data_IF_175728728652
#
_entry.id   IF_175728728652
#
_cell.length_a   1.000
_cell.length_b   1.000
_cell.length_c   1.000
_cell.angle_alpha   90.00
_cell.angle_beta   90.00
_cell.angle_gamma   90.00
#
_symmetry.space_group_name_H-M   'P 1'
#
loop_
_entity.id
_entity.type
_entity.pdbx_description
1 polymer ?
#
# COMPACT_ATOMS: atom_id res chain seq x y z
N UNK A 1 56.87 -56.38 8.11
CA UNK A 1 56.03 -55.42 8.41
C UNK A 1 55.79 -55.15 6.43
N UNK A 2 55.21 -54.28 6.36
CA UNK A 2 53.97 -53.74 6.74
C UNK A 2 52.79 -53.94 5.69
N UNK A 3 51.78 -54.05 5.97
CA UNK A 3 50.20 -54.88 5.67
C UNK A 3 49.91 -52.98 4.21
N UNK A 4 49.46 -53.73 3.24
CA UNK A 4 48.63 -52.57 2.02
C UNK A 4 47.09 -52.67 2.97
N UNK A 5 46.54 -51.50 3.24
CA UNK A 5 45.50 -51.34 3.17
C UNK A 5 44.70 -50.31 2.32
N UNK A 6 44.06 -50.81 1.26
CA UNK A 6 43.26 -49.78 0.87
C UNK A 6 41.79 -49.32 1.48
N UNK A 7 42.12 -48.40 1.67
CA UNK A 7 40.36 -47.72 2.05
C UNK A 7 39.74 -46.77 0.52
N UNK A 8 38.55 -47.19 0.46
CA UNK A 8 37.79 -47.44 -0.53
C UNK A 8 36.76 -45.78 0.34
N UNK A 9 37.08 -44.57 0.07
CA UNK A 9 35.83 -43.89 0.68
C UNK A 9 34.77 -43.37 -0.43
N UNK A 10 33.59 -43.76 -0.01
CA UNK A 10 32.74 -43.78 -0.76
C UNK A 10 31.74 -42.34 -0.49
N UNK A 11 32.41 -40.95 -1.41
CA UNK A 11 31.49 -39.93 -1.36
C UNK A 11 30.20 -40.29 -1.86
N UNK A 12 28.96 -40.03 -0.63
CA UNK A 12 27.51 -40.29 -1.12
C UNK A 12 27.24 -38.52 -1.24
N UNK A 13 26.96 -38.45 -3.00
CA UNK A 13 26.18 -37.66 -2.97
C UNK A 13 25.02 -37.17 -2.61
N UNK A 14 24.43 -36.36 -2.34
CA UNK A 14 23.23 -36.60 -0.94
C UNK A 14 22.43 -35.29 -2.04
N UNK A 15 22.25 -36.11 -3.14
CA UNK A 15 21.47 -35.08 -4.25
C UNK A 15 19.99 -34.05 -3.74
N UNK A 16 19.99 -33.37 -2.91
CA UNK A 16 18.90 -32.98 -2.62
C UNK A 16 17.81 -32.88 -3.80
N UNK A 17 16.59 -33.47 -3.45
CA UNK A 17 15.66 -33.13 -4.86
C UNK A 17 14.89 -32.22 -4.54
N UNK A 18 14.85 -31.20 -5.69
CA UNK A 18 14.29 -29.98 -5.45
C UNK A 18 12.84 -30.11 -4.74
N UNK A 19 12.55 -29.30 -3.55
CA UNK A 19 11.50 -29.27 -2.52
C UNK A 19 10.53 -29.38 -3.67
N UNK A 20 9.41 -30.26 -4.19
CA UNK A 20 8.61 -30.08 -4.87
C UNK A 20 7.56 -29.08 -4.72
N UNK A 21 7.16 -28.09 -5.40
CA UNK A 21 6.30 -27.30 -4.97
C UNK A 21 5.08 -27.59 -4.94
N UNK A 22 4.89 -27.91 -3.70
CA UNK A 22 3.65 -28.95 -3.12
C UNK A 22 2.47 -26.83 -3.23
N UNK A 23 1.28 -27.68 -3.38
CA UNK A 23 0.24 -26.58 -3.22
C UNK A 23 -0.46 -26.52 -2.08
N UNK A 24 -0.26 -25.49 -1.37
CA UNK A 24 -0.72 -25.33 0.18
C UNK A 24 -2.08 -25.93 -0.10
N UNK A 25 -2.74 -26.57 1.13
CA UNK A 25 -3.39 -27.52 1.79
C UNK A 25 -4.35 -25.67 2.24
N UNK A 26 -5.98 -25.99 2.44
CA UNK A 26 -6.45 -24.39 2.78
C UNK A 26 -6.12 -24.46 3.50
N UNK A 27 -6.33 -25.12 4.92
CA UNK A 27 -5.51 -24.79 6.46
C UNK A 27 -4.44 -23.88 6.25
N UNK A 28 -3.70 -24.20 5.38
CA UNK A 28 -2.26 -23.48 5.58
C UNK A 28 -2.53 -22.15 4.56
N UNK A 29 -3.35 -21.99 3.89
CA UNK A 29 -3.75 -20.66 2.98
C UNK A 29 -4.67 -19.79 3.77
N UNK A 30 -5.24 -20.45 4.77
CA UNK A 30 -6.18 -19.73 5.68
C UNK A 30 -5.01 -19.14 6.66
N UNK A 31 -4.04 -19.57 7.10
CA UNK A 31 -2.75 -19.20 8.18
C UNK A 31 -2.04 -18.33 7.48
N UNK A 32 -1.64 -18.07 6.15
CA UNK A 32 -0.99 -17.08 5.40
C UNK A 32 -1.76 -16.27 5.37
N UNK A 33 -3.39 -16.48 4.97
CA UNK A 33 -4.83 -15.33 5.05
C UNK A 33 -4.01 -14.38 6.52
N UNK A 34 -4.17 -14.86 7.60
CA UNK A 34 -4.34 -14.29 8.56
C UNK A 34 -3.03 -13.75 9.19
N UNK A 35 -2.09 -14.27 8.61
CA UNK A 35 -0.98 -14.04 9.06
C UNK A 35 -0.06 -12.68 8.45
N UNK A 36 -0.91 -12.57 7.11
CA UNK A 36 -0.31 -11.24 5.95
C UNK A 36 -0.73 -10.37 6.72
N UNK A 37 -2.31 -10.69 7.03
CA UNK A 37 -3.27 -9.85 7.01
C UNK A 37 -2.96 -8.73 8.96
N UNK A 38 -2.56 -9.94 9.39
CA UNK A 38 -1.82 -9.28 11.01
C UNK A 38 -0.38 -8.10 10.70
N UNK A 39 0.22 -8.67 9.65
CA UNK A 39 1.49 -7.96 8.74
C UNK A 39 1.03 -6.41 8.28
N UNK A 40 -0.07 -6.80 7.73
CA UNK A 40 -0.79 -5.49 7.02
C UNK A 40 -1.41 -4.56 8.11
N UNK A 41 -1.88 -4.98 9.44
CA UNK A 41 -2.04 -4.14 10.19
C UNK A 41 -0.94 -3.37 11.32
N UNK A 42 0.18 -4.44 11.08
CA UNK A 42 1.13 -3.78 11.95
C UNK A 42 1.94 -2.55 11.33
N UNK A 43 1.74 -3.17 9.47
CA UNK A 43 2.47 -1.53 8.53
C UNK A 43 1.41 -0.82 8.87
N UNK A 44 -0.01 -0.68 8.81
CA UNK A 44 -1.14 0.22 8.78
C UNK A 44 -0.80 1.33 10.06
N UNK A 45 -0.45 0.69 11.34
CA UNK A 45 0.20 1.46 12.49
C UNK A 45 0.97 1.98 12.40
N UNK A 46 2.48 1.38 11.71
CA UNK A 46 3.41 2.19 11.12
C UNK A 46 3.43 3.15 10.30
N UNK A 47 2.51 2.83 9.45
CA UNK A 47 2.53 3.85 8.17
C UNK A 47 2.06 5.65 9.01
N UNK A 48 1.41 5.27 9.78
CA UNK A 48 0.76 6.49 10.83
C UNK A 48 1.91 7.59 10.87
N UNK A 49 3.46 6.60 11.33
CA UNK A 49 4.53 7.62 12.05
C UNK A 49 5.56 8.22 11.30
N UNK A 50 4.94 8.04 9.80
CA UNK A 50 5.88 8.52 8.38
C UNK A 50 5.02 9.68 8.09
N UNK A 51 6.10 10.85 7.85
CA UNK A 51 5.64 11.97 6.39
C UNK A 51 6.31 11.18 5.13
N UNK A 52 5.58 11.51 4.06
CA UNK A 52 5.95 11.27 2.52
C UNK A 52 5.28 12.47 1.76
N UNK A 53 6.18 12.51 0.57
CA UNK A 53 6.18 13.41 -0.10
C UNK A 53 4.98 12.78 -1.55
N UNK A 54 3.90 13.18 -1.65
CA UNK A 54 2.76 12.17 -2.84
C UNK A 54 2.83 13.11 -4.25
N UNK A 55 3.16 12.83 -5.66
CA UNK A 55 3.12 13.36 -6.76
C UNK A 55 1.99 12.17 -7.62
N UNK A 56 0.58 13.20 -7.60
CA UNK A 56 -0.11 12.62 -8.66
C UNK A 56 -0.08 13.29 -9.67
N UNK A 57 0.19 12.61 -10.97
CA UNK A 57 -0.17 13.10 -12.24
C UNK A 57 -0.89 12.23 -13.41
N UNK A 58 -1.69 12.69 -13.85
CA UNK A 58 -2.73 12.18 -15.29
C UNK A 58 -2.30 12.79 -16.18
N UNK A 59 -2.04 12.24 -16.96
CA UNK A 59 -2.22 12.09 -18.58
C UNK A 59 -3.19 11.96 -19.46
N UNK A 60 -3.55 12.96 -20.13
CA UNK A 60 -4.55 12.86 -20.85
C UNK A 60 -3.83 12.58 -22.78
N UNK A 61 -4.28 11.24 -23.02
CA UNK A 61 -3.58 10.45 -24.60
C UNK A 61 -4.61 11.38 -25.89
N UNK A 62 -3.76 11.26 -26.78
CA UNK A 62 -4.41 10.94 -27.79
C UNK A 62 -4.49 9.40 -28.67
N UNK A 63 -5.07 9.36 -29.77
CA UNK A 63 -5.08 7.86 -30.15
C UNK A 63 -3.91 7.36 -30.66
N UNK A 64 -2.81 8.37 -30.67
CA UNK A 64 -1.15 8.06 -30.82
C UNK A 64 -0.56 8.17 -29.97
N UNK A 65 -1.56 7.87 -28.51
CA UNK A 65 -0.19 8.19 -27.49
C UNK A 65 0.37 9.41 -27.11
N UNK A 66 0.22 9.99 -27.76
CA UNK A 66 0.82 11.71 -27.45
C UNK A 66 -0.06 12.44 -25.98
N UNK A 67 0.22 13.20 -25.37
CA UNK A 67 -0.43 14.04 -23.98
C UNK A 67 -1.15 15.22 -25.07
N UNK A 68 -1.96 15.14 -24.67
CA UNK A 68 -3.14 16.44 -24.85
C UNK A 68 -3.65 17.19 -23.95
N UNK A 69 -3.59 16.77 -22.48
CA UNK A 69 -4.16 17.22 -21.17
C UNK A 69 -3.30 16.23 -20.16
N UNK A 70 -3.08 17.71 -19.18
CA UNK A 70 -2.11 17.18 -17.76
C UNK A 70 -2.95 17.99 -16.84
N UNK A 71 -3.07 16.85 -15.55
CA UNK A 71 -3.33 17.04 -14.21
C UNK A 71 -2.69 16.69 -13.25
N UNK A 72 -1.62 17.51 -12.63
CA UNK A 72 -0.34 17.36 -11.39
C UNK A 72 -0.66 18.20 -10.17
N UNK A 73 -0.62 17.37 -9.11
CA UNK A 73 -0.65 17.97 -7.69
C UNK A 73 0.23 17.12 -6.98
N UNK A 74 1.22 17.65 -6.50
CA UNK A 74 2.45 17.36 -5.32
C UNK A 74 1.78 17.96 -3.77
N UNK A 75 1.62 17.16 -3.13
CA UNK A 75 1.66 17.29 -1.71
C UNK A 75 2.12 16.43 -0.71
N UNK A 76 2.89 17.03 0.26
CA UNK A 76 3.30 16.54 1.52
C UNK A 76 2.39 15.95 2.47
N UNK A 77 2.12 14.54 2.73
CA UNK A 77 1.42 14.21 3.55
C UNK A 77 1.81 13.48 4.91
N UNK A 78 1.14 13.93 5.93
CA UNK A 78 1.73 13.86 7.47
C UNK A 78 0.30 13.67 8.19
N UNK A 79 0.20 12.21 8.90
CA UNK A 79 -0.32 11.86 9.83
C UNK A 79 -0.16 12.78 10.88
N UNK A 80 -1.48 13.28 11.75
CA UNK A 80 -1.37 14.06 13.40
C UNK A 80 -1.32 12.86 13.67
N UNK A 81 -1.14 13.16 15.56
CA UNK A 81 -0.98 12.56 16.34
C UNK A 81 -2.42 11.53 16.64
N UNK A 82 -3.37 11.91 16.52
CA UNK A 82 -4.64 11.12 16.09
C UNK A 82 -4.68 10.44 15.01
N UNK A 83 -4.22 9.60 14.50
CA UNK A 83 -3.65 8.95 13.13
C UNK A 83 -4.17 9.93 11.72
N UNK A 84 -4.85 11.01 11.80
CA UNK A 84 -5.48 11.62 10.90
C UNK A 84 -4.61 11.86 9.23
N UNK A 85 -4.83 11.34 8.50
CA UNK A 85 -3.97 12.28 7.38
C UNK A 85 -4.28 13.64 6.72
N UNK A 86 -3.43 14.23 7.22
CA UNK A 86 -3.64 15.40 6.86
C UNK A 86 -2.28 15.88 5.33
N UNK A 87 -2.81 16.53 4.33
CA UNK A 87 -2.53 17.20 3.42
C UNK A 87 -2.14 18.14 3.11
N UNK A 88 -0.79 18.49 2.77
CA UNK A 88 -0.41 19.96 2.06
C UNK A 88 0.06 20.32 1.50
N UNK A 89 -0.69 20.77 -0.06
CA UNK A 89 -0.18 21.31 -0.91
C UNK A 89 1.03 21.73 -1.62
N UNK A 90 2.03 21.40 -2.03
CA UNK A 90 3.12 22.24 -2.25
C UNK A 90 3.10 22.44 -3.55
N UNK A 91 2.79 21.72 -5.05
CA UNK A 91 2.44 22.58 -5.97
C UNK A 91 1.16 21.78 -6.47
N UNK A 92 0.50 22.53 -7.31
CA UNK A 92 -0.55 21.99 -8.22
C UNK A 92 -0.85 23.36 -9.31
N UNK A 93 -0.15 22.83 -10.29
CA UNK A 93 -0.05 23.55 -11.66
C UNK A 93 -2.12 23.78 -11.86
N UNK A 94 -1.87 24.50 -13.00
CA UNK A 94 -3.51 24.55 -13.70
C UNK A 94 -3.47 23.18 -14.36
N UNK A 95 -4.84 22.51 -14.62
CA UNK A 95 -5.26 21.32 -14.96
C UNK A 95 -5.49 21.91 -16.72
N UNK A 96 -4.93 20.87 -17.37
CA UNK A 96 -5.04 21.38 -18.80
C UNK A 96 -6.15 20.28 -19.60
N UNK A 97 -6.13 19.23 -18.67
CA UNK A 97 -7.11 17.89 -19.36
C UNK A 97 -8.54 18.83 -19.93
N UNK A 98 -8.84 18.09 -21.03
CA UNK A 98 -10.04 18.19 -22.08
C UNK A 98 -11.32 17.70 -21.89
N UNK A 99 -10.96 16.61 -21.42
CA UNK A 99 -12.05 15.34 -21.92
C UNK A 99 -12.38 14.74 -20.09
N UNK A 100 -11.63 14.92 -19.53
CA UNK A 100 -11.72 14.07 -18.20
C UNK A 100 -11.26 15.58 -16.83
N UNK A 101 -12.81 15.10 -16.31
CA UNK A 101 -12.83 15.17 -14.77
C UNK A 101 -12.10 14.64 -13.86
N UNK A 102 -11.53 14.95 -12.89
CA UNK A 102 -11.33 14.14 -11.62
C UNK A 102 -12.18 14.43 -10.54
N UNK A 103 -13.21 13.50 -9.62
CA UNK A 103 -13.99 13.14 -9.31
C UNK A 103 -13.24 13.11 -7.92
N UNK A 104 -14.57 13.82 -6.74
CA UNK A 104 -14.33 13.02 -5.15
C UNK A 104 -14.07 11.43 -5.08
N UNK A 105 -14.27 10.83 -5.84
CA UNK A 105 -13.98 9.22 -5.73
C UNK A 105 -12.62 9.03 -6.18
N UNK A 106 -12.47 9.73 -7.37
CA UNK A 106 -11.03 9.45 -7.41
C UNK A 106 -10.19 9.61 -6.80
N UNK A 107 -10.02 10.85 -6.05
CA UNK A 107 -9.14 11.33 -5.29
C UNK A 107 -9.33 10.93 -3.97
N UNK A 108 -10.30 9.88 -3.79
CA UNK A 108 -10.55 9.01 -2.79
C UNK A 108 -9.85 8.00 -2.65
N UNK A 109 -9.93 7.36 -3.96
CA UNK A 109 -9.55 6.29 -4.48
C UNK A 109 -7.68 6.51 -4.74
N UNK A 110 -7.26 7.36 -4.86
CA UNK A 110 -5.77 7.94 -4.75
C UNK A 110 -5.06 7.93 -3.46
N UNK A 111 -5.97 8.09 -2.38
CA UNK A 111 -5.52 8.43 -1.47
C UNK A 111 -5.72 7.21 -0.57
N UNK A 112 -6.71 6.17 -0.41
CA UNK A 112 -6.76 5.29 0.20
C UNK A 112 -6.74 4.08 -0.26
N UNK A 113 -7.40 3.59 -1.49
CA UNK A 113 -7.17 2.41 -2.64
C UNK A 113 -6.09 1.90 -3.43
N UNK A 114 -5.35 3.26 -3.97
CA UNK A 114 -4.12 3.00 -4.67
C UNK A 114 -2.79 2.46 -3.69
N UNK A 115 -2.76 3.11 -2.83
CA UNK A 115 -1.92 2.68 -1.66
C UNK A 115 -2.91 1.80 -0.48
N UNK A 116 -3.41 0.59 -1.20
CA UNK A 116 -4.17 -0.62 -0.72
C UNK A 116 -3.39 -1.64 0.54
N UNK A 117 -4.28 -1.31 0.84
CA UNK A 117 -3.98 -2.05 2.62
C UNK A 117 -5.22 -2.83 3.06
N UNK A 118 -4.80 -4.53 3.48
CA UNK A 118 -5.74 -5.60 3.57
C UNK A 118 -5.21 -5.61 5.48
N UNK A 119 -6.02 -4.87 6.38
CA UNK A 119 -6.07 -5.27 7.63
C UNK A 119 -6.82 -6.56 8.19
N UNK A 120 -6.71 -6.87 9.79
CA UNK A 120 -7.09 -7.97 9.94
C UNK A 120 -8.42 -7.06 10.20
N UNK A 121 -9.15 -5.75 10.85
CA UNK A 121 -9.89 -5.71 10.84
C UNK A 121 -10.70 -5.88 9.47
N UNK A 122 -10.04 -5.56 8.40
CA UNK A 122 -10.69 -5.54 6.70
C UNK A 122 -10.89 -6.86 6.11
N UNK A 123 -10.06 -7.87 6.76
CA UNK A 123 -9.76 -8.99 6.05
C UNK A 123 -11.30 -9.65 5.52
N UNK A 124 -12.20 -9.63 6.84
CA UNK A 124 -13.58 -10.27 6.57
C UNK A 124 -14.46 -9.01 5.31
N UNK A 125 -14.19 -8.03 4.81
CA UNK A 125 -15.10 -7.37 4.06
C UNK A 125 -14.76 -8.42 2.37
N UNK A 126 -13.68 -9.15 2.71
CA UNK A 126 -13.06 -9.59 1.15
C UNK A 126 -12.97 -11.21 0.84
N UNK A 127 -13.28 -11.32 0.07
CA UNK A 127 -13.17 -12.60 -0.65
C UNK A 127 -11.82 -12.58 -1.02
N UNK A 128 -11.23 -13.32 -0.22
CA UNK A 128 -9.45 -13.66 -0.70
C UNK A 128 -9.07 -15.09 -1.30
N UNK A 129 -9.30 -15.41 -2.12
CA UNK A 129 -8.80 -16.78 -2.48
C UNK A 129 -7.25 -17.30 -2.97
N UNK A 130 -6.82 -17.66 -3.20
CA UNK A 130 -5.09 -18.16 -3.44
C UNK A 130 -5.04 -18.87 -4.98
N UNK A 131 -4.41 -18.00 -5.97
CA UNK A 131 -4.01 -18.26 -7.06
C UNK A 131 -3.13 -19.53 -7.28
N UNK A 132 -1.92 -19.41 -6.66
CA UNK A 132 -0.68 -19.80 -7.17
C UNK A 132 0.76 -18.93 -6.57
N UNK A 133 1.90 -19.65 -6.53
CA UNK A 133 2.93 -18.69 -6.37
C UNK A 133 3.69 -17.72 -8.11
N UNK A 134 3.87 -16.62 -7.48
CA UNK A 134 4.53 -15.93 -9.13
C UNK A 134 5.99 -15.48 -7.87
N UNK A 135 6.94 -15.11 -9.01
CA UNK A 135 8.23 -14.73 -8.40
C UNK A 135 8.19 -13.64 -9.40
N UNK A 136 8.05 -12.47 -8.51
CA UNK A 136 7.95 -10.51 -8.86
C UNK A 136 9.63 -10.22 -8.72
N UNK A 137 10.04 -10.03 -10.59
CA UNK A 137 11.27 -9.71 -10.29
C UNK A 137 12.73 -11.04 -9.57
N UNK A 138 12.71 -10.94 -8.28
CA UNK A 138 13.54 -11.52 -7.33
C UNK A 138 13.13 -12.05 -5.91
N UNK A 139 11.86 -11.37 -6.07
CA UNK A 139 10.91 -11.59 -4.69
C UNK A 139 9.48 -12.60 -5.06
N UNK A 140 9.88 -14.35 -4.46
CA UNK A 140 9.00 -15.18 -4.58
C UNK A 140 7.79 -14.66 -3.60
N UNK A 141 6.74 -14.77 -4.44
CA UNK A 141 5.60 -14.67 -3.79
C UNK A 141 3.95 -15.61 -3.60
N UNK A 142 3.27 -15.29 -2.90
CA UNK A 142 1.74 -15.95 -3.12
C UNK A 142 0.83 -15.27 -3.94
N UNK A 143 -0.17 -15.37 -4.43
CA UNK A 143 -0.81 -14.56 -5.42
C UNK A 143 -1.99 -14.76 -4.87
N UNK A 144 -3.23 -14.07 -4.06
CA UNK A 144 -3.84 -13.71 -4.10
C UNK A 144 -5.35 -12.95 -4.54
N UNK A 145 -6.81 -13.39 -5.33
CA UNK A 145 -7.34 -12.50 -5.81
C UNK A 145 -8.20 -11.92 -4.72
N UNK A 146 -8.47 -10.81 -4.68
CA UNK A 146 -9.16 -10.10 -3.93
C UNK A 146 -10.57 -9.45 -4.18
N UNK A 147 -11.40 -9.50 -3.73
CA UNK A 147 -13.11 -9.01 -4.00
C UNK A 147 -13.74 -8.56 -3.00
N UNK A 148 -14.39 -7.26 -2.91
CA UNK A 148 -14.86 -7.44 -1.75
C UNK A 148 -16.71 -7.90 -1.70
N UNK A 149 -16.88 -8.64 -0.42
CA UNK A 149 -17.88 -9.29 -0.77
C UNK A 149 -19.46 -8.39 -0.92
N UNK A 150 -19.13 -7.13 -0.20
CA UNK A 150 -20.36 -6.15 0.01
C UNK A 150 -19.89 -4.87 0.07
N UNK A 151 -20.50 -3.78 -0.94
CA UNK A 151 -20.26 -2.52 -1.13
C UNK A 151 -21.08 -1.89 -0.59
N UNK A 152 -20.69 -0.61 0.12
CA UNK A 152 -21.63 0.00 0.85
C UNK A 152 -21.41 1.76 0.65
N UNK A 153 -22.61 2.24 0.47
CA UNK A 153 -22.47 3.64 -0.24
C UNK A 153 -21.47 4.81 0.80
N UNK A 154 -20.92 5.10 -0.39
CA UNK A 154 -19.72 6.57 0.18
C UNK A 154 -18.36 5.94 0.52
N UNK A 155 -18.20 4.05 0.22
CA UNK A 155 -17.05 3.65 0.85
C UNK A 155 -16.42 2.84 -0.79
N UNK A 156 -15.01 3.44 -0.65
CA UNK A 156 -14.25 2.63 -2.25
C UNK A 156 -13.44 1.40 -1.22
N UNK A 157 -13.32 0.40 -2.21
CA UNK A 157 -13.14 -1.03 -2.37
C UNK A 157 -11.67 -1.17 -2.99
N UNK A 158 -10.79 -1.68 -3.06
CA UNK A 158 -9.93 -2.49 -4.20
C UNK A 158 -10.66 -4.34 -4.30
N UNK A 159 -10.35 -4.13 -5.91
CA UNK A 159 -10.83 -5.11 -6.51
C UNK A 159 -9.42 -5.46 -7.21
N UNK A 160 -9.02 -7.09 -7.33
CA UNK A 160 -7.76 -7.19 -8.10
C UNK A 160 -7.22 -8.23 -7.69
N UNK A 161 -5.13 -8.26 -7.66
CA UNK A 161 -4.27 -9.45 -7.05
C UNK A 161 -3.81 -8.44 -6.13
N UNK A 162 -3.25 -9.61 -5.12
CA UNK A 162 -2.10 -8.94 -4.25
C UNK A 162 -0.94 -10.30 -4.07
N UNK A 163 0.34 -9.77 -4.21
CA UNK A 163 1.55 -10.66 -4.33
C UNK A 163 1.92 -10.23 -3.08
N UNK A 164 2.23 -11.18 -2.08
CA UNK A 164 2.12 -11.44 -0.71
C UNK A 164 4.03 -11.97 -0.73
N UNK A 165 4.88 -11.46 -0.29
CA UNK A 165 6.08 -11.76 -0.26
C UNK A 165 6.05 -13.31 0.64
N UNK A 166 6.69 -14.55 -0.08
CA UNK A 166 6.57 -16.09 0.71
C UNK A 166 7.53 -16.02 2.06
N UNK A 167 7.91 -14.71 2.66
CA UNK A 167 9.04 -15.08 3.73
C UNK A 167 8.48 -14.14 4.53
N UNK A 168 8.21 -12.90 4.44
CA UNK A 168 7.91 -12.27 5.63
C UNK A 168 6.35 -12.09 6.05
N UNK A 169 5.38 -12.26 4.70
CA UNK A 169 4.16 -12.08 4.34
C UNK A 169 3.77 -10.43 4.21
N UNK A 170 4.26 -10.14 3.90
CA UNK A 170 3.62 -8.58 3.53
C UNK A 170 3.45 -8.41 1.73
N UNK A 171 2.58 -7.48 1.38
CA UNK A 171 2.03 -7.35 0.12
C UNK A 171 3.20 -6.39 -0.39
N UNK A 172 3.36 -6.98 -1.42
CA UNK A 172 5.01 -6.33 -1.98
C UNK A 172 3.85 -5.37 -3.43
N UNK A 173 3.45 -5.89 -4.03
CA UNK A 173 2.47 -5.55 -4.94
C UNK A 173 1.16 -5.57 -5.04
N UNK A 174 0.49 -4.61 -5.61
CA UNK A 174 -1.35 -5.12 -5.77
C UNK A 174 -1.21 -4.83 -7.47
N UNK A 175 -1.95 -5.11 -7.90
CA UNK A 175 -3.18 -5.06 -9.52
C UNK A 175 -4.46 -5.46 -9.46
N UNK A 176 -5.12 -4.09 -9.52
CA UNK A 176 -6.44 -4.52 -9.71
C UNK A 176 -6.67 -2.79 -9.94
N UNK A 177 -8.59 -2.33 -9.70
CA UNK A 177 -8.89 -1.45 -9.79
C UNK A 177 -9.54 -0.89 -8.53
N UNK A 178 -10.19 0.37 -8.46
CA UNK A 178 -11.24 0.85 -7.70
C UNK A 178 -12.41 0.74 -7.71
N UNK A 179 -13.52 0.00 -6.83
CA UNK A 179 -14.84 -0.22 -7.05
C UNK A 179 -15.71 0.39 -6.02
N UNK A 180 -16.87 0.91 -6.13
CA UNK A 180 -17.84 0.95 -5.16
C UNK A 180 -19.17 1.49 -5.46
N UNK A 181 -20.11 1.23 -5.05
CA UNK A 181 -21.71 1.76 -5.60
C UNK A 181 -21.51 3.45 -5.88
N UNK A 182 -21.83 3.63 -7.44
CA UNK A 182 -22.25 4.83 -8.15
C UNK A 182 -23.36 5.14 -7.66
N UNK A 183 -23.55 6.73 -8.06
CA UNK A 183 -25.05 7.04 -8.30
C UNK A 183 -25.50 6.52 -9.78
N UNK A 184 -26.70 6.15 -9.58
CA UNK A 184 -27.74 6.03 -10.69
C UNK A 184 -27.36 6.68 -12.38
N UNK A 185 -27.11 6.16 -13.63
CA UNK A 185 -26.95 7.13 -14.38
C UNK A 185 -25.21 7.62 -14.37
N UNK A 186 -24.06 7.16 -13.53
CA UNK A 186 -22.71 8.04 -13.33
C UNK A 186 -22.26 6.93 -14.84
N UNK A 187 -21.54 7.79 -15.33
CA UNK A 187 -20.33 7.44 -16.33
C UNK A 187 -18.77 7.46 -16.20
N UNK A 188 -18.74 6.99 -14.43
CA UNK A 188 -17.50 7.36 -13.66
C UNK A 188 -16.91 5.83 -14.01
N UNK A 189 -15.79 6.07 -14.64
CA UNK A 189 -14.69 4.96 -14.85
C UNK A 189 -13.59 5.04 -13.77
N UNK A 190 -13.01 4.17 -13.30
CA UNK A 190 -11.75 3.96 -12.72
C UNK A 190 -10.78 2.70 -13.38
N UNK A 191 -9.36 3.52 -13.65
CA UNK A 191 -8.39 2.75 -14.06
C UNK A 191 -7.76 1.54 -13.48
N UNK A 192 -7.27 0.56 -14.40
CA UNK A 192 -6.18 -0.89 -13.89
C UNK A 192 -4.94 -0.04 -13.31
N UNK A 193 -4.83 -0.12 -11.97
CA UNK A 193 -3.91 0.17 -11.83
C UNK A 193 -2.36 -0.76 -11.33
N UNK A 194 -1.31 -0.34 -10.98
CA UNK A 194 -0.56 -1.70 -10.30
C UNK A 194 0.02 -0.33 -9.33
N UNK A 195 0.57 -1.28 -7.79
CA UNK A 195 1.17 -0.52 -7.32
C UNK A 195 2.22 -1.15 -6.72
N UNK A 196 3.25 -0.64 -6.64
CA UNK A 196 4.58 -1.29 -6.29
C UNK A 196 5.22 -0.91 -4.79
N UNK A 197 5.35 -1.43 -4.12
CA UNK A 197 5.58 -1.14 -2.65
C UNK A 197 7.22 -1.35 -2.33
N UNK A 198 8.45 -0.93 -1.77
CA UNK A 198 9.55 -1.06 -1.21
C UNK A 198 9.91 -1.08 0.24
N UNK A 199 11.09 -1.78 0.77
CA UNK A 199 11.11 -1.55 1.86
C UNK A 199 12.06 -0.31 2.27
N UNK A 200 11.16 0.21 3.18
CA UNK A 200 12.17 1.77 3.52
C UNK A 200 12.23 1.48 4.95
N UNK A 201 13.93 1.66 5.75
CA UNK A 201 14.07 1.56 6.84
C UNK A 201 13.98 -0.10 7.42
N UNK A 202 14.59 -0.82 6.40
CA UNK A 202 14.40 -2.19 6.38
C UNK A 202 13.39 -3.10 7.22
N UNK A 203 12.39 -2.38 7.62
CA UNK A 203 10.96 -3.38 8.09
C UNK A 203 9.68 -3.90 7.12
N UNK A 204 9.16 -2.80 6.49
CA UNK A 204 7.72 -2.74 6.15
C UNK A 204 8.03 -2.27 4.82
N UNK A 205 7.07 -3.12 3.72
CA UNK A 205 7.00 -2.63 2.32
C UNK A 205 6.43 -1.47 2.07
N UNK A 206 6.71 0.02 1.89
CA UNK A 206 5.88 0.81 1.50
C UNK A 206 5.16 1.02 0.33
N UNK A 207 4.07 1.66 -0.23
CA UNK A 207 3.68 2.03 -1.86
C UNK A 207 4.83 3.54 -2.08
N UNK A 208 5.54 3.12 -3.08
CA UNK A 208 6.60 4.10 -3.61
C UNK A 208 5.75 4.31 -5.13
N UNK A 209 5.26 3.57 -5.85
CA UNK A 209 4.93 4.08 -6.84
C UNK A 209 3.68 3.13 -7.57
N UNK A 210 2.69 4.04 -7.95
CA UNK A 210 1.25 3.39 -8.81
C UNK A 210 1.63 3.90 -10.06
N UNK A 211 0.87 2.90 -11.13
CA UNK A 211 0.81 3.51 -12.94
C UNK A 211 -0.62 2.98 -12.98
N UNK A 212 -0.89 3.37 -13.92
CA UNK A 212 -2.31 3.10 -14.45
C UNK A 212 -2.02 3.77 -15.97
N UNK A 213 -2.02 2.70 -16.96
CA UNK A 213 -1.88 2.73 -18.49
C UNK A 213 -3.34 1.96 -19.03
N UNK A 214 -4.80 2.89 -19.03
CA UNK A 214 -5.71 2.52 -19.21
C UNK A 214 -6.52 3.69 -20.17
N UNK A 215 -7.76 2.68 -20.80
CA UNK A 215 -8.61 3.22 -21.67
C UNK A 215 -10.10 3.21 -21.12
N UNK A 216 -10.10 4.29 -20.49
CA UNK A 216 -11.57 4.91 -19.58
C UNK A 216 -12.49 4.94 -20.60
N UNK A 217 -13.81 4.00 -20.64
CA UNK A 217 -15.00 3.78 -21.77
C UNK A 217 -15.50 4.99 -21.44
N UNK A 218 -15.64 6.05 -21.42
CA UNK A 218 -17.00 7.39 -21.20
C UNK A 218 -18.19 6.73 -22.53
N UNK A 219 -19.25 7.27 -22.12
CA UNK A 219 -19.90 7.59 -23.13
C UNK A 219 -20.03 8.21 -24.16
N UNK A 220 -19.04 9.52 -23.84
CA UNK A 220 -18.62 10.22 -24.86
C UNK A 220 -17.61 9.45 -26.22
N UNK A 221 -16.97 8.05 -25.40
CA UNK A 221 -15.64 7.71 -26.30
C UNK A 221 -14.76 7.30 -24.96
N UNK A 222 -13.80 6.54 -25.74
CA UNK A 222 -12.93 6.18 -25.60
C UNK A 222 -12.04 7.06 -24.82
N UNK A 223 -11.19 7.16 -23.93
CA UNK A 223 -10.13 8.08 -23.14
C UNK A 223 -8.61 7.36 -22.60
N UNK A 224 -7.88 7.10 -23.65
CA UNK A 224 -6.66 6.38 -22.81
C UNK A 224 -6.12 7.46 -22.34
N UNK A 225 -5.53 6.73 -21.04
CA UNK A 225 -4.39 7.65 -20.13
C UNK A 225 -3.70 7.14 -19.12
N UNK A 226 -2.87 7.87 -18.79
CA UNK A 226 -1.89 7.17 -17.81
C UNK A 226 -1.70 8.20 -16.64
N UNK A 227 -1.99 7.53 -15.58
CA UNK A 227 -1.74 7.74 -14.53
C UNK A 227 -0.16 7.39 -13.32
N UNK A 228 -0.07 8.04 -12.58
CA UNK A 228 1.19 7.99 -12.27
C UNK A 228 1.38 8.31 -10.26
N UNK A 229 1.13 7.56 -9.92
CA UNK A 229 1.63 8.29 -8.36
C UNK A 229 3.09 7.61 -7.74
N UNK A 230 3.78 8.86 -7.39
CA UNK A 230 4.84 8.98 -6.57
C UNK A 230 4.75 8.90 -5.17
N UNK A 231 5.40 7.44 -4.35
CA UNK A 231 5.83 8.25 -2.55
C UNK A 231 6.82 8.15 -2.63
N UNK A 232 7.78 9.79 -1.99
CA UNK A 232 8.66 10.13 -2.02
C UNK A 232 9.67 10.10 -0.99
N UNK A 233 10.82 10.56 -0.18
CA UNK A 233 10.86 11.10 0.54
C UNK A 233 9.94 10.74 2.07
N UNK A 234 10.27 9.13 2.32
CA UNK A 234 9.33 9.04 3.54
C UNK A 234 10.36 8.96 5.03
N UNK A 235 9.85 9.40 5.72
CA UNK A 235 10.50 10.15 6.96
C UNK A 235 9.95 10.02 8.10
N UNK A 236 10.52 9.14 9.45
CA UNK A 236 9.56 8.31 10.42
C UNK A 236 10.10 9.85 10.79
N UNK A 237 8.41 10.34 11.61
CA UNK A 237 8.55 10.89 12.72
C UNK A 237 8.97 10.10 14.41
N UNK A 238 9.94 10.68 14.61
CA UNK A 238 10.24 10.52 16.17
C UNK A 238 9.44 11.65 17.29
N UNK A 239 8.73 10.82 17.20
CA UNK A 239 8.47 11.90 18.94
C UNK A 239 8.17 11.31 20.36
N UNK A 240 9.48 10.88 20.80
CA UNK A 240 9.25 10.59 21.65
C UNK A 240 9.18 11.69 22.94
N UNK A 241 8.34 12.11 23.25
CA UNK A 241 7.83 13.09 23.96
C UNK A 241 6.99 12.52 25.13
N UNK A 242 7.88 12.06 25.56
CA UNK A 242 6.96 11.43 27.03
C UNK A 242 7.24 12.64 28.07
N UNK A 243 6.28 12.90 28.08
CA UNK A 243 5.80 14.44 28.82
C UNK A 243 5.42 13.81 30.07
N UNK A 244 6.50 14.14 30.86
CA UNK A 244 5.97 13.94 32.10
C UNK A 244 5.85 14.97 33.32
N UNK A 245 4.48 15.42 33.41
CA UNK A 245 4.31 16.30 33.99
C UNK A 245 5.05 16.40 35.53
N UNK A 246 5.71 16.78 35.81
CA UNK A 246 6.23 16.95 37.51
C UNK A 246 5.00 17.64 37.96
N UNK A 247 4.09 17.25 38.97
CA UNK A 247 3.49 18.08 39.56
C UNK A 247 4.09 18.93 41.15
N UNK A 248 4.32 20.50 40.37
CA UNK A 248 5.38 21.42 41.09
C UNK A 248 4.20 21.63 42.36
N UNK A 249 3.77 21.28 43.31
CA UNK A 249 2.78 21.92 44.72
C UNK A 249 3.45 23.22 44.13
N UNK A 250 2.22 24.20 44.53
CA UNK A 250 2.58 25.65 44.84
C UNK A 250 2.54 25.57 46.18
N UNK A 251 3.46 26.07 47.36
CA UNK A 251 3.51 26.07 48.58
C UNK A 251 2.58 28.00 48.41
N UNK A 252 1.57 28.39 49.54
CA UNK A 252 1.37 29.47 49.90
C UNK A 252 1.90 30.45 50.59
N UNK A 253 3.36 31.46 50.60
CA UNK A 253 3.88 32.22 51.04
C UNK A 253 2.73 33.25 52.11
N UNK A 254 2.51 33.27 52.85
CA UNK A 254 1.57 34.10 54.28
C UNK A 254 2.71 35.30 53.95
N UNK A 255 1.85 36.22 53.40
CA UNK A 255 2.30 37.35 54.35
C UNK A 255 1.40 38.23 55.35
N UNK A 256 2.35 38.45 56.33
CA UNK A 256 2.38 39.70 57.18
C UNK A 256 2.79 40.41 58.14
N UNK A 257 3.01 41.19 58.65
CA UNK A 257 3.16 42.80 58.03
C UNK A 257 4.48 42.92 58.96
N UNK A 258 5.31 44.21 58.49
CA UNK A 258 5.52 45.53 59.76
C UNK A 258 5.54 46.74 58.47
N UNK A 259 4.41 47.69 59.67
CA UNK A 259 4.97 49.30 59.51
C UNK A 259 5.82 49.95 60.35
N UNK A 260 6.37 51.23 59.31
CA UNK A 260 6.22 51.96 60.45
C UNK A 260 4.53 52.90 60.20
#
# INVERSE_FOLDING_TARGET
MLRVGLLAALLGFATGLPAADRTPSQTEIDEIIRKFAAKESEFAQARENYTYRQQVRILELDESGNTRGRHEVVSDIIFGMDGKRSERVVRAPVSTLKNLQLTPEDEQDIRSVQPFVLTSADIDKYYVRYLGKETLDEIPTYVFAVKPKKMEQGQRYFEGLIYVDDRDLQIVKTYGRATGLLKKGSDQQFPKFETYRQQIDGKYWFPTYTVANDTLMFASGPQPIRMTVKYEDYKQFKTDVNIKFEDTEAKPEAQQPKKP
#
